data_IF_535606851844
#
_entry.id   IF_535606851844
#
_cell.length_a   1.000
_cell.length_b   1.000
_cell.length_c   1.000
_cell.angle_alpha   90.00
_cell.angle_beta   90.00
_cell.angle_gamma   90.00
#
_symmetry.space_group_name_H-M   'P 1'
#
loop_
_entity.id
_entity.type
_entity.pdbx_description
1 polymer ?
#
# COMPACT_ATOMS: atom_id res chain seq x y z
N UNK A 1 6.81 -18.88 -12.06
CA UNK A 1 7.01 -17.60 -11.48
C UNK A 1 6.55 -15.74 -12.01
N UNK A 2 5.89 -15.99 -13.02
CA UNK A 2 5.71 -14.92 -13.65
C UNK A 2 3.96 -14.69 -13.07
N UNK A 3 2.96 -15.51 -12.94
CA UNK A 3 1.60 -15.80 -12.27
C UNK A 3 1.36 -14.66 -11.56
N UNK A 4 1.79 -14.84 -10.14
CA UNK A 4 1.94 -14.09 -8.68
C UNK A 4 2.49 -12.32 -9.61
N UNK A 5 3.31 -12.48 -9.75
CA UNK A 5 3.81 -11.09 -10.72
C UNK A 5 2.67 -9.91 -11.14
N UNK A 6 2.27 -10.84 -12.68
CA UNK A 6 1.61 -10.69 -13.55
C UNK A 6 -0.16 -9.52 -12.62
N UNK A 7 0.17 -11.08 -11.49
CA UNK A 7 -1.07 -10.47 -10.21
C UNK A 7 -1.07 -9.29 -9.89
N UNK A 8 -0.06 -9.20 -9.09
CA UNK A 8 0.27 -8.16 -8.05
C UNK A 8 0.63 -6.71 -9.04
N UNK A 9 1.25 -6.94 -10.35
CA UNK A 9 0.91 -6.25 -11.14
C UNK A 9 -0.43 -5.03 -11.53
N UNK A 10 -1.60 -6.27 -11.81
CA UNK A 10 -2.65 -5.64 -11.95
C UNK A 10 -3.10 -4.76 -10.92
N UNK A 11 -2.66 -5.15 -9.52
CA UNK A 11 -3.24 -4.44 -8.42
C UNK A 11 -2.54 -2.94 -7.98
N UNK A 12 -1.22 -3.42 -8.03
CA UNK A 12 -0.84 -2.12 -8.11
C UNK A 12 -1.08 -0.72 -9.20
N UNK A 13 -1.40 -1.82 -10.52
CA UNK A 13 -1.62 -0.37 -11.43
C UNK A 13 -3.03 0.14 -11.35
N UNK A 14 -4.03 -0.58 -10.60
CA UNK A 14 -5.05 0.15 -10.16
C UNK A 14 -5.22 1.06 -9.11
N UNK A 15 -3.72 0.73 -8.06
CA UNK A 15 -3.91 1.56 -6.97
C UNK A 15 -2.80 2.72 -7.77
N UNK A 16 -2.43 2.90 -8.52
CA UNK A 16 -1.86 4.25 -9.83
C UNK A 16 -2.34 4.57 -9.99
N UNK A 17 -3.62 4.20 -11.24
CA UNK A 17 -5.24 4.81 -11.32
C UNK A 17 -5.75 5.81 -10.52
N UNK A 18 -6.03 5.05 -9.39
CA UNK A 18 -6.74 5.96 -8.02
C UNK A 18 -5.89 7.14 -7.72
N UNK A 19 -4.26 6.95 -7.24
CA UNK A 19 -3.86 7.96 -6.90
C UNK A 19 -3.51 9.16 -8.22
N UNK A 20 -3.22 8.96 -9.50
CA UNK A 20 -3.58 9.69 -10.57
C UNK A 20 -4.61 10.40 -9.97
N UNK A 21 -5.90 9.67 -10.28
CA UNK A 21 -7.44 10.45 -9.89
C UNK A 21 -7.30 11.67 -8.68
N UNK A 22 -6.94 11.08 -8.02
CA UNK A 22 -6.67 11.70 -6.45
C UNK A 22 -5.68 12.92 -6.53
N UNK A 23 -4.81 13.09 -7.73
CA UNK A 23 -3.74 13.72 -7.86
C UNK A 23 -2.76 13.68 -6.68
N UNK A 24 -2.23 12.61 -6.33
CA UNK A 24 -1.03 11.98 -5.38
C UNK A 24 -0.32 11.15 -6.01
N UNK A 25 0.62 10.76 -5.08
CA UNK A 25 1.49 9.69 -5.41
C UNK A 25 0.50 7.97 -4.99
N UNK A 26 1.37 7.00 -5.54
CA UNK A 26 0.69 5.77 -4.74
C UNK A 26 0.88 5.83 -3.35
N UNK A 27 2.10 6.21 -2.90
CA UNK A 27 2.92 5.96 -1.45
C UNK A 27 1.95 6.49 -1.00
N UNK A 28 1.53 8.35 -1.21
CA UNK A 28 0.48 8.44 -0.53
C UNK A 28 -0.45 8.23 -0.52
N UNK A 29 -0.98 7.72 -1.23
CA UNK A 29 -2.47 7.37 -1.56
C UNK A 29 -2.55 6.09 -0.04
N UNK A 30 -1.80 5.36 -0.51
CA UNK A 30 -1.03 4.00 0.59
C UNK A 30 -1.08 4.58 2.31
N UNK A 31 -0.45 5.19 2.27
CA UNK A 31 -0.34 5.89 3.67
C UNK A 31 -1.63 6.43 4.21
N UNK A 32 -2.12 6.88 3.31
CA UNK A 32 -3.61 8.36 3.82
C UNK A 32 -4.46 6.86 4.00
N UNK A 33 -4.56 6.40 3.31
CA UNK A 33 -5.45 4.89 3.40
C UNK A 33 -5.13 4.26 4.77
N UNK A 34 -4.04 3.78 4.97
CA UNK A 34 -3.68 3.26 6.53
C UNK A 34 -3.85 4.11 7.45
N UNK A 35 -3.85 5.05 7.51
CA UNK A 35 -3.92 6.39 8.73
C UNK A 35 -5.50 6.39 8.92
N UNK A 36 -6.37 6.18 7.81
CA UNK A 36 -7.82 6.41 7.63
C UNK A 36 -8.30 5.32 8.48
N UNK A 37 -7.73 4.20 8.61
CA UNK A 37 -8.40 2.87 9.27
C UNK A 37 -8.08 2.76 10.56
N UNK A 38 -7.35 3.36 11.52
CA UNK A 38 -7.80 3.73 13.15
C UNK A 38 -6.77 4.91 13.53
N UNK A 39 -7.03 5.53 14.24
CA UNK A 39 -6.46 6.98 15.06
C UNK A 39 -5.33 5.65 15.66
N UNK A 40 -5.17 5.05 16.30
CA UNK A 40 -4.06 4.37 16.78
C UNK A 40 -3.03 3.69 16.11
N UNK A 41 -3.45 4.14 14.58
CA UNK A 41 -2.31 3.42 13.76
C UNK A 41 -0.93 4.50 13.54
N UNK A 42 -0.01 4.16 13.63
CA UNK A 42 0.82 5.11 13.76
C UNK A 42 1.89 4.47 12.30
N UNK A 43 2.18 4.36 10.83
CA UNK A 43 2.71 4.10 9.88
C UNK A 43 4.15 4.56 9.95
N UNK A 44 5.56 3.34 10.27
CA UNK A 44 6.67 3.49 10.34
C UNK A 44 7.06 3.41 8.70
N UNK A 45 7.25 4.91 7.61
CA UNK A 45 7.85 4.53 6.68
C UNK A 45 8.91 4.86 6.39
N UNK A 46 9.82 3.61 5.95
CA UNK A 46 11.43 3.53 5.79
C UNK A 46 11.64 4.46 4.65
N UNK A 47 12.69 5.01 4.60
CA UNK A 47 13.33 5.09 3.10
C UNK A 47 15.01 5.89 3.48
N UNK A 48 15.18 5.79 2.33
CA UNK A 48 16.99 5.89 2.14
C UNK A 48 17.29 7.76 1.68
N UNK A 49 16.06 8.63 1.08
CA UNK A 49 15.88 9.26 0.81
C UNK A 49 15.16 10.55 0.68
N UNK A 50 15.73 11.44 1.62
CA UNK A 50 15.08 12.44 1.67
C UNK A 50 13.91 13.22 1.14
N UNK A 51 13.97 12.82 -0.50
CA UNK A 51 12.63 13.69 -1.19
C UNK A 51 11.40 12.22 -0.90
N UNK A 52 11.72 11.04 -0.48
CA UNK A 52 10.78 10.30 -0.08
C UNK A 52 10.22 10.85 1.31
N UNK A 53 10.83 11.03 2.10
CA UNK A 53 10.21 11.67 3.25
C UNK A 53 9.22 12.84 3.60
N UNK A 54 9.62 13.22 2.30
CA UNK A 54 8.86 14.76 1.83
C UNK A 54 7.35 14.23 1.38
N UNK A 55 7.73 13.46 0.31
CA UNK A 55 6.94 12.66 -0.79
C UNK A 55 5.57 11.93 0.53
N UNK A 56 6.26 11.49 0.97
CA UNK A 56 5.45 10.39 2.03
C UNK A 56 4.67 11.16 3.53
N UNK A 57 5.17 12.57 3.89
CA UNK A 57 4.70 13.18 4.34
C UNK A 57 3.11 14.25 3.96
N UNK A 58 3.25 14.35 2.47
CA UNK A 58 1.92 15.08 1.69
C UNK A 58 0.77 14.00 2.27
N UNK A 59 0.89 12.57 2.43
CA UNK A 59 0.11 11.83 2.44
C UNK A 59 -0.83 12.04 3.88
N UNK A 60 -0.33 13.08 4.88
CA UNK A 60 -1.14 13.79 6.27
C UNK A 60 -1.88 15.21 5.07
N UNK A 61 -2.09 15.36 4.33
CA UNK A 61 -2.74 16.20 3.79
C UNK A 61 -3.70 15.32 3.23
N UNK A 62 -4.09 14.50 2.45
CA UNK A 62 -4.94 13.68 1.58
C UNK A 62 -6.18 12.95 3.01
N UNK A 63 -7.37 13.48 2.53
CA UNK A 63 -8.46 13.38 3.40
C UNK A 63 -9.48 12.10 2.07
N UNK A 64 -9.24 11.01 2.25
CA UNK A 64 -10.15 10.27 1.80
C UNK A 64 -11.62 9.81 2.05
N UNK A 65 -12.82 10.17 1.25
CA UNK A 65 -14.07 9.89 0.95
C UNK A 65 -14.46 7.94 1.51
N UNK A 66 -15.78 7.90 2.28
CA UNK A 66 -15.79 6.76 2.76
C UNK A 66 -16.23 5.69 0.99
N UNK A 67 -16.56 6.21 -0.11
CA UNK A 67 -16.22 5.95 -1.72
C UNK A 67 -14.85 5.36 -1.85
N UNK A 68 -13.84 6.51 -2.10
CA UNK A 68 -12.42 6.44 -2.31
C UNK A 68 -12.07 5.27 -1.12
N UNK A 69 -12.34 5.12 0.00
CA UNK A 69 -11.92 4.14 0.75
C UNK A 69 -12.41 2.29 0.42
N UNK A 70 -13.59 2.73 0.27
CA UNK A 70 -14.66 1.60 -0.06
C UNK A 70 -13.67 1.11 -1.38
N UNK A 71 -13.76 1.65 -2.68
CA UNK A 71 -12.82 1.63 -4.19
C UNK A 71 -11.36 1.11 -3.82
N UNK A 72 -10.89 1.33 -2.34
CA UNK A 72 -9.32 0.78 -2.32
C UNK A 72 -9.62 -0.80 -1.50
N UNK A 73 -10.18 -0.80 -0.97
CA UNK A 73 -10.45 -2.10 0.09
C UNK A 73 -11.07 -3.09 -1.31
N UNK A 74 -11.82 -2.66 -2.16
CA UNK A 74 -12.60 -3.61 -3.44
C UNK A 74 -11.37 -3.73 -3.97
N UNK A 75 -10.21 -3.31 -4.67
CA UNK A 75 -9.30 -3.41 -5.41
C UNK A 75 -8.01 -4.14 -4.56
N UNK A 76 -7.93 -4.01 -3.50
CA UNK A 76 -7.04 -4.54 -2.35
C UNK A 76 -7.67 -5.59 -1.15
N UNK A 77 -8.51 -6.60 -1.27
CA UNK A 77 -9.42 -7.21 -0.35
C UNK A 77 -7.69 -7.86 0.84
N UNK A 78 -7.92 -8.37 1.59
CA UNK A 78 -6.92 -9.21 2.96
C UNK A 78 -5.99 -9.94 2.15
N UNK A 79 -6.61 -10.48 1.29
CA UNK A 79 -5.69 -11.50 0.38
C UNK A 79 -5.47 -11.60 -1.01
N UNK A 80 -5.68 -10.23 -1.42
CA UNK A 80 -5.15 -10.19 -2.69
C UNK A 80 -3.91 -10.51 -3.55
N UNK A 81 -2.93 -9.83 -2.35
CA UNK A 81 -1.68 -9.92 -3.36
C UNK A 81 -1.55 -11.66 -3.09
N UNK A 82 -0.48 -11.80 -4.19
CA UNK A 82 -0.22 -13.40 -5.00
C UNK A 82 1.05 -13.67 -4.11
N UNK A 83 1.05 -15.08 -3.35
CA UNK A 83 2.08 -15.69 -2.73
C UNK A 83 1.94 -15.36 -1.27
N UNK A 84 3.09 -16.22 -1.49
CA UNK A 84 3.28 -16.13 0.60
C UNK A 84 4.76 -14.81 0.85
N UNK A 85 4.28 -14.21 1.91
CA UNK A 85 5.14 -13.44 2.25
C UNK A 85 6.92 -13.75 2.38
N UNK A 86 6.94 -14.44 3.40
CA UNK A 86 7.84 -16.16 3.00
C UNK A 86 7.94 -16.94 2.66
N UNK A 87 8.93 -17.23 2.07
CA UNK A 87 8.65 -18.70 0.94
C UNK A 87 8.91 -19.77 2.41
N UNK A 88 8.50 -20.92 2.07
CA UNK A 88 8.53 -21.84 3.14
C UNK A 88 9.48 -22.10 3.79
N UNK A 89 10.37 -22.26 3.40
CA UNK A 89 12.51 -22.48 3.80
C UNK A 89 12.97 -21.47 4.69
N UNK A 90 12.46 -20.43 3.96
CA UNK A 90 13.02 -18.70 5.02
C UNK A 90 11.96 -18.84 6.41
N UNK A 91 11.01 -18.94 6.20
CA UNK A 91 9.65 -18.89 7.28
C UNK A 91 10.18 -19.75 8.43
N UNK A 92 10.83 -20.99 8.10
CA UNK A 92 11.32 -21.42 8.89
C UNK A 92 13.14 -21.60 10.14
N UNK A 93 13.41 -19.72 9.48
CA UNK A 93 14.59 -19.49 9.97
C UNK A 93 13.93 -18.30 10.79
N UNK A 94 12.87 -17.62 10.37
CA UNK A 94 12.28 -16.33 12.18
C UNK A 94 12.23 -17.19 12.98
N UNK A 95 12.67 -16.19 14.30
CA UNK A 95 12.61 -16.44 15.39
C UNK A 95 12.98 -17.59 16.03
N UNK A 96 14.04 -18.55 15.22
CA UNK A 96 15.62 -19.31 15.91
C UNK A 96 16.44 -18.55 16.32
#
# INVERSE_FOLDING_TARGET
MGENFSRNLRLAEAIKQMAREKECTPAQLALAWLLARNRHIVPIPGTRHCARVDENLGALSLTLSPQELTAIEAVFPHDAAAGPRYWPEIMSTLNR
#
